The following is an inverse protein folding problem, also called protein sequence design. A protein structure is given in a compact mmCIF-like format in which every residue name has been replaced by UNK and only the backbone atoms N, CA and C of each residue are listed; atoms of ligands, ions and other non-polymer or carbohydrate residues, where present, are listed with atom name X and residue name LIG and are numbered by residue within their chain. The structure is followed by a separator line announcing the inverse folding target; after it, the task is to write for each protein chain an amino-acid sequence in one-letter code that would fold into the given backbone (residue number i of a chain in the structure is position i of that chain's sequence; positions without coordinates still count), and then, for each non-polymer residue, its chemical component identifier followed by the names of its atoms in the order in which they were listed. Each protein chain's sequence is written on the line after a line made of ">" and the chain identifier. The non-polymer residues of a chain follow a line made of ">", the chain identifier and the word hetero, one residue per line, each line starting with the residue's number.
data_IF_452533562819
#
_entry.id   IF_452533562819
#
_cell.length_a   1.000
_cell.length_b   1.000
_cell.length_c   1.000
_cell.angle_alpha   90.00
_cell.angle_beta   90.00
_cell.angle_gamma   90.00
#
_symmetry.space_group_name_H-M   'P 1'
#
loop_
_entity.id
_entity.type
_entity.pdbx_description
1 polymer ?
#
# COMPACT_ATOMS: atom_id res chain seq x y z
N UNK A 1 -7.83 24.75 10.57
CA UNK A 1 -6.87 23.34 11.55
C UNK A 1 -5.77 22.75 10.20
N UNK A 2 -4.79 22.89 10.81
CA UNK A 2 -3.56 22.96 10.63
C UNK A 2 -2.81 21.80 10.57
N UNK A 3 -1.66 21.29 9.56
CA UNK A 3 -1.32 19.78 9.59
C UNK A 3 0.05 20.56 9.05
N UNK A 4 1.46 19.87 9.49
CA UNK A 4 2.81 19.21 9.40
C UNK A 4 3.29 17.92 9.35
N UNK A 5 3.57 17.47 8.51
CA UNK A 5 3.84 15.91 8.68
C UNK A 5 5.14 15.73 7.72
N UNK A 6 5.75 14.97 8.84
CA UNK A 6 7.18 14.47 7.89
C UNK A 6 7.61 13.03 8.45
N UNK A 7 8.13 12.53 7.57
CA UNK A 7 8.60 10.95 7.59
C UNK A 7 10.04 11.10 8.15
N UNK A 8 10.22 10.09 9.62
CA UNK A 8 11.55 9.78 9.97
C UNK A 8 11.98 8.82 9.27
N UNK A 9 12.72 9.15 8.64
CA UNK A 9 13.35 8.20 7.23
C UNK A 9 14.84 7.32 7.89
N UNK A 10 15.20 7.69 9.13
CA UNK A 10 15.78 6.77 9.89
C UNK A 10 15.40 5.60 10.57
N UNK A 11 14.34 5.61 11.61
CA UNK A 11 13.50 4.99 12.00
C UNK A 11 12.25 3.99 11.23
N UNK A 12 12.25 4.50 9.84
CA UNK A 12 11.04 3.69 9.30
C UNK A 12 11.76 2.62 7.73
N UNK A 13 10.55 1.64 8.12
CA UNK A 13 11.13 0.59 7.77
C UNK A 13 9.80 -0.03 7.57
N UNK A 14 9.62 -0.55 5.92
CA UNK A 14 8.70 -1.20 5.31
C UNK A 14 8.08 -2.60 6.61
N UNK A 15 7.41 -3.12 7.21
CA UNK A 15 6.04 -2.24 7.00
C UNK A 15 5.63 -0.82 8.35
N UNK A 16 6.67 -0.80 8.90
CA UNK A 16 6.12 0.37 10.18
C UNK A 16 6.90 1.92 9.73
N UNK A 17 6.45 2.82 9.75
CA UNK A 17 6.64 4.10 9.34
C UNK A 17 6.52 4.76 10.55
N UNK A 18 7.45 5.82 10.91
CA UNK A 18 7.17 6.58 12.07
C UNK A 18 7.30 8.43 11.56
N UNK A 19 6.12 9.21 12.00
CA UNK A 19 6.15 10.49 11.46
C UNK A 19 6.11 11.37 12.42
N UNK A 20 6.95 12.32 12.07
CA UNK A 20 6.62 13.55 12.80
C UNK A 20 5.60 14.35 12.54
N UNK A 21 4.66 14.63 13.15
CA UNK A 21 2.49 15.35 12.81
C UNK A 21 2.54 15.84 14.09
N UNK A 22 2.78 17.55 13.16
CA UNK A 22 2.08 18.88 14.06
C UNK A 22 0.36 19.34 13.77
N UNK A 23 0.11 19.63 14.68
CA UNK A 23 -1.98 19.43 14.46
C UNK A 23 -1.44 20.99 15.49
N UNK A 24 -2.48 22.10 14.54
CA UNK A 24 -3.28 23.32 15.30
C UNK A 24 -4.44 23.68 14.92
N UNK A 25 -5.31 23.98 15.51
CA UNK A 25 -6.46 24.06 15.62
C UNK A 25 -7.79 23.95 16.40
N UNK A 26 -9.14 24.07 16.82
CA UNK A 26 -9.87 24.03 17.23
C UNK A 26 -9.58 23.62 18.92
N UNK A 27 -8.62 24.08 19.42
CA UNK A 27 -7.86 23.87 20.87
C UNK A 27 -7.48 22.84 20.71
N UNK A 28 -6.86 22.46 19.81
CA UNK A 28 -5.69 21.40 19.70
C UNK A 28 -4.50 21.42 18.98
N UNK A 29 -3.27 21.96 19.87
CA UNK A 29 -1.93 22.19 19.79
C UNK A 29 -0.93 20.93 20.04
N UNK A 30 -0.99 19.85 18.95
CA UNK A 30 -0.07 19.13 19.00
C UNK A 30 1.30 19.69 17.83
N UNK A 31 2.70 19.46 18.67
CA UNK A 31 4.07 19.91 17.84
C UNK A 31 4.99 18.96 17.85
N UNK A 32 5.31 17.85 16.22
CA UNK A 32 6.60 16.84 16.55
C UNK A 32 5.66 15.63 17.04
N UNK A 33 4.34 15.59 17.57
CA UNK A 33 3.84 14.29 17.93
C UNK A 33 4.30 13.44 17.08
N UNK A 34 5.09 12.01 17.61
CA UNK A 34 5.53 10.96 16.39
C UNK A 34 4.53 10.20 16.86
N UNK A 35 3.97 9.84 15.36
CA UNK A 35 2.93 8.72 14.79
C UNK A 35 3.72 7.38 14.23
N UNK A 36 3.29 6.31 14.69
CA UNK A 36 3.58 5.33 14.30
C UNK A 36 2.47 4.99 13.26
N UNK A 37 2.66 4.63 12.29
CA UNK A 37 1.77 4.00 11.03
C UNK A 37 2.37 2.39 10.59
N UNK A 38 1.67 1.29 10.68
CA UNK A 38 1.79 0.20 10.17
C UNK A 38 1.10 -0.07 8.60
N UNK A 39 2.11 -0.30 7.96
CA UNK A 39 1.54 -0.87 6.41
C UNK A 39 0.95 -2.42 6.36
N UNK A 40 -0.46 -2.33 6.00
CA UNK A 40 -0.79 -3.37 6.10
C UNK A 40 -1.05 -3.72 4.57
N UNK A 41 -0.34 -4.92 4.05
CA UNK A 41 -0.20 -5.32 2.43
C UNK A 41 -1.82 -5.06 1.97
N UNK A 42 -2.13 -4.62 0.93
CA UNK A 42 -3.79 -4.36 0.35
C UNK A 42 -3.79 -6.08 0.35
N UNK A 43 -5.23 -6.38 0.83
CA UNK A 43 -6.11 -7.89 0.65
C UNK A 43 -6.07 -7.97 -0.57
N UNK A 44 -5.06 -8.71 -1.52
CA UNK A 44 -5.76 -9.19 -3.04
C UNK A 44 -6.35 -10.23 -2.67
N UNK A 45 -7.40 -10.47 -3.58
CA UNK A 45 -8.33 -11.37 -3.47
C UNK A 45 -8.56 -11.68 -4.84
N UNK A 46 -8.38 -12.95 -5.46
CA UNK A 46 -8.38 -13.77 -6.91
C UNK A 46 -9.82 -14.27 -7.21
N UNK A 47 -10.90 -13.58 -8.07
CA UNK A 47 -11.86 -14.23 -8.15
C UNK A 47 -11.84 -15.20 -9.56
N UNK A 48 -11.20 -16.14 -9.18
CA UNK A 48 -11.20 -17.08 -10.71
C UNK A 48 -12.56 -17.55 -10.92
N UNK A 49 -12.39 -17.44 -12.57
CA UNK A 49 -13.94 -18.16 -13.25
C UNK A 49 -13.95 -19.67 -13.13
N UNK A 50 -15.03 -20.53 -13.33
CA UNK A 50 -15.50 -22.03 -12.58
C UNK A 50 -14.65 -22.51 -13.55
N UNK A 51 -14.31 -22.43 -14.76
CA UNK A 51 -13.09 -23.16 -15.44
C UNK A 51 -11.49 -23.34 -14.83
N UNK A 52 -11.43 -22.41 -13.48
CA UNK A 52 -9.92 -22.43 -13.52
C UNK A 52 -10.00 -22.62 -11.65
N UNK A 53 -11.10 -22.42 -10.82
CA UNK A 53 -11.17 -23.17 -9.77
C UNK A 53 -10.66 -24.66 -9.64
N UNK A 54 -10.19 -25.02 -9.05
CA UNK A 54 -9.45 -26.01 -8.07
C UNK A 54 -8.58 -26.68 -9.36
N UNK A 55 -8.57 -26.20 -10.60
CA UNK A 55 -7.46 -26.89 -11.64
C UNK A 55 -6.30 -27.24 -11.12
N UNK A 56 -6.08 -26.02 -10.50
CA UNK A 56 -4.23 -26.38 -10.48
C UNK A 56 -3.64 -26.27 -8.94
N UNK A 57 -2.75 -27.64 -8.55
CA UNK A 57 -1.92 -27.27 -7.47
C UNK A 57 -1.81 -26.29 -6.68
N UNK A 58 -2.33 -26.41 -5.19
CA UNK A 58 -1.82 -25.00 -4.75
C UNK A 58 -0.90 -24.04 -4.67
N UNK A 59 0.42 -24.82 -5.54
CA UNK A 59 2.15 -24.23 -5.71
C UNK A 59 1.72 -23.69 -6.92
N UNK A 60 1.08 -24.18 -8.01
CA UNK A 60 0.98 -23.39 -8.69
C UNK A 60 0.02 -22.34 -9.46
N UNK A 61 -1.02 -22.62 -8.63
CA UNK A 61 -1.92 -21.52 -8.06
C UNK A 61 -1.06 -20.20 -7.69
N UNK A 62 -0.47 -20.86 -7.10
CA UNK A 62 0.62 -19.32 -5.98
C UNK A 62 1.10 -18.49 -7.05
N UNK A 63 2.57 -19.82 -8.29
CA UNK A 63 2.66 -18.70 -9.39
C UNK A 63 1.66 -18.09 -9.87
N UNK A 64 1.15 -18.46 -10.33
CA UNK A 64 -0.21 -17.88 -11.18
C UNK A 64 -0.72 -16.56 -10.84
N UNK A 65 -0.48 -16.31 -9.65
CA UNK A 65 -0.97 -15.35 -8.81
C UNK A 65 -0.03 -14.35 -8.41
N UNK A 66 1.21 -14.77 -8.58
CA UNK A 66 2.15 -13.67 -8.54
C UNK A 66 2.39 -13.56 -9.99
N UNK A 67 2.60 -14.06 -10.99
CA UNK A 67 2.12 -13.52 -12.69
C UNK A 67 1.85 -12.57 -12.55
N UNK A 68 0.27 -13.19 -12.28
CA UNK A 68 -0.75 -11.58 -12.70
C UNK A 68 -0.46 -10.65 -12.01
N UNK A 69 0.26 -10.62 -10.73
CA UNK A 69 0.50 -9.07 -9.99
C UNK A 69 1.46 -9.08 -10.49
N UNK A 70 3.06 -9.41 -10.83
CA UNK A 70 4.14 -8.73 -11.67
C UNK A 70 3.40 -8.01 -12.98
N UNK A 71 2.40 -8.64 -13.79
CA UNK A 71 1.32 -8.06 -15.16
C UNK A 71 0.63 -6.50 -15.13
N UNK A 72 0.21 -6.84 -13.58
CA UNK A 72 -0.38 -5.51 -13.23
C UNK A 72 0.80 -4.33 -12.39
N UNK A 73 1.81 -4.84 -11.71
CA UNK A 73 2.87 -4.12 -11.66
C UNK A 73 3.43 -3.31 -12.84
N UNK A 74 3.55 -3.89 -14.04
CA UNK A 74 4.16 -3.44 -15.13
C UNK A 74 3.30 -2.58 -15.43
N UNK A 75 1.44 -2.86 -15.85
CA UNK A 75 1.05 -2.06 -16.65
C UNK A 75 0.73 -0.70 -15.68
N UNK A 76 1.27 -0.61 -14.61
CA UNK A 76 0.83 0.51 -13.36
C UNK A 76 2.08 1.38 -13.91
N UNK A 77 3.03 0.68 -13.60
CA UNK A 77 4.89 1.75 -14.18
C UNK A 77 4.60 2.07 -15.68
N UNK A 78 4.20 1.32 -16.42
CA UNK A 78 3.93 1.58 -18.31
C UNK A 78 3.14 2.65 -18.32
N UNK A 79 2.51 3.01 -17.29
CA UNK A 79 1.20 3.70 -17.69
C UNK A 79 1.50 5.27 -16.82
N UNK A 80 2.25 5.35 -16.56
CA UNK A 80 2.37 6.93 -15.71
C UNK A 80 0.88 7.81 -15.80
N UNK A 81 0.41 8.10 -14.55
CA UNK A 81 -1.13 9.11 -14.57
C UNK A 81 -0.63 10.65 -15.86
N UNK A 82 -1.25 10.37 -16.49
CA UNK A 82 -1.19 11.31 -17.46
C UNK A 82 -2.09 11.20 -18.97
N UNK A 83 -2.51 10.07 -19.15
CA UNK A 83 -3.82 10.14 -19.96
C UNK A 83 -4.45 8.88 -19.60
N UNK A 84 -6.08 9.02 -19.70
CA UNK A 84 -7.14 8.77 -19.75
C UNK A 84 -8.13 8.84 -18.43
N UNK A 85 -8.70 10.03 -18.48
CA UNK A 85 -10.30 10.15 -18.01
C UNK A 85 -10.65 11.44 -18.92
#
# INVERSE_FOLDING_TARGET
>A
MMFSIDLNREKSSDPVFYLSVSVYGNGIEATDAEVEVLRRPPKVSFIYPDELKDVLPPVEQKKLELEILNRIAEYIIETPDGSRF
#
